data_IF_463499850292
#
_entry.id   IF_463499850292
#
_cell.length_a   1.000
_cell.length_b   1.000
_cell.length_c   1.000
_cell.angle_alpha   90.00
_cell.angle_beta   90.00
_cell.angle_gamma   90.00
#
_symmetry.space_group_name_H-M   'P 1'
#
loop_
_entity.id
_entity.type
_entity.pdbx_description
1 polymer ?
#
# COMPACT_ATOMS: atom_id res chain seq x y z
N UNK A 1 -21.42 21.96 -7.05
CA UNK A 1 -19.97 22.11 -7.19
C UNK A 1 -19.64 21.41 -8.51
N UNK A 2 -18.59 22.69 -9.47
CA UNK A 2 -17.88 22.57 -10.18
C UNK A 2 -17.36 21.15 -10.52
N UNK A 3 -17.24 19.97 -11.19
CA UNK A 3 -16.87 19.24 -11.82
C UNK A 3 -16.04 19.90 -12.89
N UNK A 4 -14.61 20.45 -12.51
CA UNK A 4 -13.48 20.85 -13.41
C UNK A 4 -13.27 20.11 -14.53
N UNK A 5 -13.71 19.42 -15.23
CA UNK A 5 -13.40 18.49 -16.56
C UNK A 5 -12.55 19.26 -17.03
N UNK A 6 -11.23 19.19 -17.14
CA UNK A 6 -10.12 19.80 -18.24
C UNK A 6 -8.30 19.07 -17.70
N UNK A 7 -8.44 17.87 -17.65
CA UNK A 7 -7.24 17.20 -17.92
C UNK A 7 -7.53 15.91 -17.43
N UNK A 8 -6.80 14.82 -18.30
CA UNK A 8 -6.95 13.28 -17.97
C UNK A 8 -6.12 12.97 -16.47
N UNK A 9 -6.10 13.84 -15.25
CA UNK A 9 -5.92 13.94 -14.10
C UNK A 9 -6.66 13.04 -13.17
N UNK A 10 -7.11 11.91 -12.74
CA UNK A 10 -8.05 11.50 -12.18
C UNK A 10 -7.33 11.43 -10.87
N UNK A 11 -7.88 12.19 -9.84
CA UNK A 11 -7.48 12.36 -8.46
C UNK A 11 -8.89 12.19 -7.71
N UNK A 12 -8.96 12.35 -6.24
CA UNK A 12 -10.35 12.29 -5.62
C UNK A 12 -10.15 12.86 -4.89
N UNK A 13 -11.34 13.47 -3.70
CA UNK A 13 -11.61 13.98 -2.67
C UNK A 13 -11.54 13.04 -1.99
N UNK A 14 -10.62 13.40 -0.54
CA UNK A 14 -10.96 12.43 0.71
C UNK A 14 -11.52 13.17 1.63
N UNK A 15 -11.35 14.34 2.21
CA UNK A 15 -12.25 14.84 2.92
C UNK A 15 -11.61 16.85 2.50
N UNK A 16 -11.61 17.82 3.26
CA UNK A 16 -11.21 18.96 3.07
C UNK A 16 -9.37 19.31 3.14
N UNK A 17 -9.05 19.91 1.99
CA UNK A 17 -7.52 20.04 2.21
C UNK A 17 -6.74 18.43 2.08
N UNK A 18 -7.46 17.42 1.59
CA UNK A 18 -7.11 16.31 1.77
C UNK A 18 -7.54 15.04 -0.35
N UNK A 19 -6.44 15.21 -0.81
CA UNK A 19 -6.50 14.51 -2.49
C UNK A 19 -6.03 13.28 -2.51
N UNK A 20 -7.10 12.37 -2.68
CA UNK A 20 -5.81 10.73 -3.03
C UNK A 20 -5.88 10.68 -4.80
N UNK A 21 -4.38 9.74 -4.97
CA UNK A 21 -4.87 9.32 -6.30
C UNK A 21 -4.25 7.77 -5.91
N UNK A 22 -5.22 7.16 -6.85
CA UNK A 22 -5.16 5.59 -7.26
C UNK A 22 -4.22 5.58 -8.59
N UNK A 23 -2.96 4.92 -8.63
CA UNK A 23 -2.09 4.56 -9.27
C UNK A 23 -1.84 2.79 -9.48
N UNK A 24 -2.40 2.34 -10.60
CA UNK A 24 -2.78 0.90 -10.50
C UNK A 24 -3.58 0.34 -9.73
N UNK A 25 -3.04 -0.16 -8.82
CA UNK A 25 -3.63 -0.64 -7.28
C UNK A 25 -3.57 0.06 -5.95
N UNK A 26 -2.34 0.80 -5.35
CA UNK A 26 -1.76 1.75 -4.70
C UNK A 26 -2.40 3.28 -4.77
N UNK A 27 -2.51 3.84 -3.68
CA UNK A 27 -2.96 5.44 -3.70
C UNK A 27 -1.70 5.50 -3.11
N UNK A 28 -1.72 7.33 -3.10
CA UNK A 28 -0.68 8.31 -2.30
C UNK A 28 -1.53 9.47 -2.51
N UNK A 29 -0.97 10.18 -1.07
CA UNK A 29 -1.80 11.34 -0.59
C UNK A 29 -1.57 12.90 -0.84
N UNK A 30 -1.78 13.68 -1.30
CA UNK A 30 -1.54 15.30 -0.96
C UNK A 30 -2.07 15.97 0.04
N UNK A 31 -1.93 16.47 0.88
CA UNK A 31 -2.57 17.03 1.83
C UNK A 31 -1.78 18.60 1.81
N UNK A 32 -3.16 19.98 1.75
CA UNK A 32 -2.67 21.16 1.69
C UNK A 32 -2.10 21.45 3.60
N UNK A 33 -1.94 22.21 4.38
CA UNK A 33 -1.39 22.31 5.29
C UNK A 33 -1.83 24.08 5.46
N UNK A 34 -3.46 24.26 5.74
CA UNK A 34 -3.97 25.73 6.56
C UNK A 34 -3.14 26.83 5.39
N UNK A 35 -2.20 27.27 5.49
CA UNK A 35 -1.44 27.68 4.40
C UNK A 35 -1.93 27.19 2.54
N UNK A 36 -2.57 28.34 1.73
CA UNK A 36 -2.51 28.13 0.33
C UNK A 36 -1.24 27.38 -0.09
N UNK A 37 0.14 27.90 0.61
CA UNK A 37 1.02 27.86 -0.53
C UNK A 37 1.77 25.91 -0.19
N UNK A 38 1.58 25.54 1.02
CA UNK A 38 1.59 24.33 1.75
C UNK A 38 1.37 23.33 1.66
N UNK A 39 2.01 22.12 1.27
CA UNK A 39 1.57 21.07 1.27
C UNK A 39 2.40 19.85 1.34
N UNK A 40 1.85 18.41 1.78
CA UNK A 40 2.75 17.40 2.00
C UNK A 40 2.05 16.03 0.62
N UNK A 41 3.41 15.94 0.46
CA UNK A 41 3.42 13.89 -0.29
C UNK A 41 3.22 12.97 0.95
N UNK A 42 2.13 12.26 1.05
CA UNK A 42 1.93 11.65 1.54
C UNK A 42 1.96 9.55 0.68
N UNK A 43 3.66 9.03 0.81
CA UNK A 43 3.85 7.91 -0.02
C UNK A 43 4.00 8.32 -1.34
N UNK A 44 4.78 7.82 -2.26
CA UNK A 44 5.49 7.80 -3.61
C UNK A 44 4.89 7.16 -4.51
N UNK A 45 4.34 5.97 -4.22
CA UNK A 45 3.18 5.23 -5.37
C UNK A 45 4.30 3.97 -5.86
N UNK A 46 4.37 4.04 -7.04
CA UNK A 46 5.22 2.88 -7.54
C UNK A 46 6.33 3.62 -8.89
N UNK A 47 7.34 3.17 -9.04
CA UNK A 47 8.56 3.46 -10.15
C UNK A 47 7.63 4.78 -11.18
N UNK A 48 6.26 4.20 -11.39
CA UNK A 48 5.64 4.71 -12.86
C UNK A 48 4.68 5.64 -12.22
N UNK A 49 4.54 5.95 -10.62
CA UNK A 49 3.79 7.16 -10.70
C UNK A 49 3.93 8.43 -10.64
N UNK A 50 5.47 8.61 -11.20
CA UNK A 50 6.03 9.54 -10.86
C UNK A 50 5.45 10.81 -11.84
N UNK A 51 5.19 10.72 -13.50
CA UNK A 51 4.28 11.34 -13.98
C UNK A 51 3.32 11.86 -13.38
N UNK A 52 2.69 11.14 -12.78
CA UNK A 52 1.36 11.04 -12.18
C UNK A 52 0.79 12.30 -10.97
N UNK A 53 2.41 11.90 -9.56
CA UNK A 53 2.19 12.24 -8.76
C UNK A 53 2.34 14.03 -9.12
N UNK A 54 3.36 14.25 -10.10
CA UNK A 54 4.06 15.53 -10.87
C UNK A 54 2.77 16.48 -11.31
N UNK A 55 2.18 15.28 -12.44
CA UNK A 55 0.53 16.08 -12.26
C UNK A 55 -0.37 16.28 -11.94
N UNK A 56 -0.66 15.43 -10.81
CA UNK A 56 -1.61 15.89 -9.42
C UNK A 56 -1.32 17.26 -9.04
N UNK A 57 0.45 17.23 -7.93
CA UNK A 57 0.73 18.05 -7.84
C UNK A 57 0.99 19.73 -8.58
N UNK A 58 0.82 19.75 -9.74
CA UNK A 58 1.16 20.76 -10.44
C UNK A 58 -1.06 21.23 -10.30
N UNK A 59 -1.86 19.98 -10.74
CA UNK A 59 -3.01 20.72 -11.02
C UNK A 59 -3.68 21.46 -9.55
N UNK A 60 -3.18 20.72 -8.41
CA UNK A 60 -3.64 21.54 -6.97
C UNK A 60 -2.83 22.58 -6.57
N UNK A 61 -1.69 22.66 -6.66
CA UNK A 61 -0.56 23.60 -6.22
C UNK A 61 0.39 24.31 -7.02
N UNK A 62 0.24 24.44 -8.37
CA UNK A 62 0.92 25.13 -9.42
C UNK A 62 2.56 24.53 -9.25
N UNK A 63 3.50 25.66 -9.77
CA UNK A 63 4.52 24.66 -9.43
C UNK A 63 5.46 25.24 -7.81
N UNK A 64 4.73 24.61 -6.95
CA UNK A 64 4.93 24.77 -5.54
C UNK A 64 4.93 23.70 -5.48
N UNK A 65 6.67 23.48 -4.53
CA UNK A 65 7.37 21.98 -4.00
C UNK A 65 6.09 21.53 -2.96
N UNK A 66 6.30 20.62 -2.00
CA UNK A 66 5.65 20.05 -1.22
C UNK A 66 6.78 20.24 0.06
N UNK A 67 6.38 21.26 1.65
CA UNK A 67 6.99 20.94 2.47
C UNK A 67 8.23 19.60 2.88
N UNK A 68 7.61 18.68 2.73
CA UNK A 68 7.76 17.35 2.94
C UNK A 68 7.42 16.33 2.26
N UNK A 69 7.75 14.71 2.16
CA UNK A 69 7.54 13.87 1.66
C UNK A 69 7.52 13.04 3.25
N UNK A 70 6.14 12.38 3.80
CA UNK A 70 5.59 11.51 4.62
C UNK A 70 5.42 10.09 4.07
N UNK A 71 6.41 8.90 4.77
CA UNK A 71 5.90 7.66 4.05
C UNK A 71 5.10 6.93 5.45
N UNK A 72 4.58 6.17 5.16
CA UNK A 72 3.75 5.40 5.76
C UNK A 72 4.81 4.07 6.27
N UNK A 73 5.11 3.81 4.95
CA UNK A 73 6.45 2.64 4.75
C UNK A 73 7.37 2.44 3.95
N UNK A 74 8.23 1.91 3.81
CA UNK A 74 9.33 1.63 2.64
C UNK A 74 8.94 0.34 1.69
N UNK A 75 7.50 -0.17 1.46
CA UNK A 75 7.31 -1.33 0.74
C UNK A 75 7.20 -0.59 -0.99
N UNK A 76 7.69 -1.45 -1.89
CA UNK A 76 8.20 -1.06 -2.96
C UNK A 76 6.73 -0.27 -3.58
N UNK A 77 5.90 -0.37 -3.85
CA UNK A 77 4.28 0.42 -4.25
C UNK A 77 3.90 1.85 -3.59
N UNK A 78 5.04 2.51 -2.16
CA UNK A 78 4.86 3.74 -1.49
C UNK A 78 6.17 4.18 -1.52
N UNK A 79 7.22 3.56 -2.14
CA UNK A 79 8.03 4.26 -2.43
C UNK A 79 8.88 4.26 -4.05
N UNK A 80 8.41 3.43 -4.74
CA UNK A 80 8.82 3.61 -5.97
C UNK A 80 9.11 5.14 -6.83
N UNK A 81 8.53 5.65 -6.52
CA UNK A 81 9.06 7.30 -7.23
C UNK A 81 9.62 8.16 -6.09
N UNK A 82 9.49 7.58 -5.11
CA UNK A 82 10.79 8.60 -4.06
C UNK A 82 11.47 9.11 -4.69
N UNK A 83 12.71 8.33 -4.80
CA UNK A 83 14.05 8.63 -4.99
C UNK A 83 14.00 10.09 -5.99
N UNK A 84 13.77 9.41 -7.11
CA UNK A 84 13.27 10.73 -8.15
C UNK A 84 12.60 11.98 -7.92
N UNK A 85 11.28 12.16 -6.69
CA UNK A 85 10.72 12.87 -6.67
C UNK A 85 11.66 14.02 -5.15
N UNK A 86 12.28 13.20 -4.26
CA UNK A 86 13.33 13.83 -3.55
C UNK A 86 14.21 14.64 -4.05
N UNK A 87 14.72 13.93 -4.83
CA UNK A 87 16.05 14.52 -5.74
C UNK A 87 15.56 16.07 -6.52
N UNK A 88 14.72 15.61 -7.15
CA UNK A 88 13.92 16.67 -7.86
C UNK A 88 13.11 18.19 -6.88
N UNK A 89 12.74 17.66 -6.19
CA UNK A 89 12.25 18.60 -5.34
C UNK A 89 12.75 19.40 -4.02
N UNK A 90 14.04 18.08 -3.93
CA UNK A 90 14.46 18.70 -2.51
C UNK A 90 14.17 19.29 -1.15
N UNK A 91 13.40 18.22 -0.96
CA UNK A 91 12.90 18.55 0.57
C UNK A 91 12.92 17.14 1.31
N UNK A 92 12.86 17.35 2.31
CA UNK A 92 13.06 16.16 3.60
C UNK A 92 12.17 14.67 2.99
N UNK A 93 12.42 13.95 3.76
CA UNK A 93 11.39 12.48 3.32
C UNK A 93 11.32 12.20 5.05
N UNK A 94 10.11 11.74 5.47
CA UNK A 94 10.17 11.56 6.51
C UNK A 94 9.79 10.38 7.03
N UNK A 95 10.54 9.39 7.92
CA UNK A 95 9.64 7.66 8.02
C UNK A 95 10.19 7.16 9.95
N UNK A 96 9.21 6.41 10.06
CA UNK A 96 9.37 6.02 11.34
C UNK A 96 11.43 5.39 11.59
N UNK A 97 11.89 5.45 12.37
CA UNK A 97 13.18 5.20 12.44
C UNK A 97 13.10 3.69 12.44
N UNK A 98 12.35 2.93 12.38
CA UNK A 98 12.17 1.54 12.31
C UNK A 98 12.36 1.17 10.82
N UNK A 99 11.73 2.20 9.49
CA UNK A 99 11.48 2.10 8.19
C UNK A 99 12.90 2.22 7.60
N UNK A 100 13.62 3.33 8.30
CA UNK A 100 15.30 3.48 7.71
C UNK A 100 16.29 2.58 7.37
N UNK A 101 16.27 1.49 7.78
CA UNK A 101 17.34 0.14 7.25
C UNK A 101 16.70 -0.07 5.76
N UNK A 102 15.45 0.03 5.79
CA UNK A 102 14.93 -0.21 3.96
C UNK A 102 14.95 1.07 3.03
N UNK A 103 15.38 2.17 3.60
CA UNK A 103 15.30 3.46 3.04
C UNK A 103 16.86 4.15 2.88
N UNK A 104 17.66 3.66 3.92
CA UNK A 104 19.23 4.06 3.05
C UNK A 104 19.88 2.36 2.63
N UNK A 105 19.47 1.58 2.11
CA UNK A 105 20.09 0.45 1.23
C UNK A 105 20.91 -0.40 2.43
N UNK A 106 20.57 -0.25 3.65
CA UNK A 106 21.12 -1.27 4.74
C UNK A 106 20.37 -2.46 4.90
N UNK A 107 18.71 -2.31 4.22
CA UNK A 107 18.22 -4.16 4.97
C UNK A 107 17.21 -4.23 3.64
N UNK A 108 16.81 -5.55 3.32
CA UNK A 108 15.88 -5.77 2.72
C UNK A 108 14.36 -6.11 3.48
N UNK A 109 13.14 -6.01 3.64
CA UNK A 109 12.31 -6.62 3.56
C UNK A 109 12.29 -8.18 4.05
N UNK A 110 11.23 -8.71 4.83
CA UNK A 110 11.07 -10.00 4.95
C UNK A 110 10.62 -10.25 3.65
N UNK A 111 10.55 -11.56 2.78
CA UNK A 111 10.83 -11.90 1.76
C UNK A 111 8.76 -12.13 1.68
N UNK A 112 8.21 -11.73 0.51
CA UNK A 112 6.28 -11.82 0.28
C UNK A 112 6.52 -13.54 0.39
N UNK A 113 5.23 -13.70 1.14
CA UNK A 113 4.46 -14.69 1.16
C UNK A 113 3.76 -14.84 0.30
N UNK A 114 3.64 -16.09 -0.73
CA UNK A 114 2.38 -16.40 -1.71
C UNK A 114 1.74 -17.18 -1.34
N UNK A 115 1.66 -18.21 -0.36
CA UNK A 115 1.18 -19.05 0.26
C UNK A 115 -0.24 -18.81 1.15
N UNK A 116 -0.37 -17.56 1.53
CA UNK A 116 -1.41 -16.98 2.30
C UNK A 116 -2.79 -17.09 1.56
N UNK A 117 -2.48 -16.96 0.31
CA UNK A 117 -3.85 -17.70 -0.42
C UNK A 117 -4.51 -16.18 -0.89
N UNK A 118 -5.79 -16.61 -1.04
CA UNK A 118 -7.03 -15.39 -0.81
C UNK A 118 -6.84 -14.70 -2.30
N UNK A 119 -5.88 -15.11 -3.56
CA UNK A 119 -6.42 -14.60 -4.44
C UNK A 119 -4.98 -14.47 -5.60
N UNK A 120 -4.63 -13.58 -7.16
CA UNK A 120 -3.75 -14.02 -7.90
C UNK A 120 -2.67 -12.93 -7.37
N UNK A 121 -3.33 -11.77 -6.70
CA UNK A 121 -2.40 -10.51 -6.36
C UNK A 121 -1.03 -11.67 -5.07
N UNK A 122 -1.70 -12.00 -4.28
CA UNK A 122 -1.27 -12.86 -2.86
C UNK A 122 -0.05 -13.80 -4.23
N UNK A 123 -0.53 -14.66 -4.90
CA UNK A 123 0.11 -16.02 -5.57
C UNK A 123 1.04 -15.37 -6.45
N UNK A 124 1.24 -13.96 -7.11
CA UNK A 124 2.49 -12.98 -7.51
C UNK A 124 3.18 -12.59 -6.96
N UNK A 125 2.80 -12.75 -5.29
CA UNK A 125 3.77 -11.65 -4.60
C UNK A 125 5.39 -11.97 -4.34
N UNK A 126 5.47 -13.44 -4.54
CA UNK A 126 7.03 -14.12 -4.90
C UNK A 126 7.55 -12.95 -5.84
N UNK A 127 7.18 -11.93 -6.81
CA UNK A 127 7.68 -11.60 -7.95
C UNK A 127 8.02 -9.89 -7.24
N UNK A 128 7.27 -9.68 -6.21
CA UNK A 128 7.06 -8.29 -5.42
C UNK A 128 8.56 -7.76 -4.76
N UNK A 129 8.97 -6.40 -5.36
CA UNK A 129 10.68 -6.17 -5.07
C UNK A 129 10.45 -6.16 -2.87
N UNK A 130 11.53 -6.35 -2.86
CA UNK A 130 11.87 -6.49 -1.24
C UNK A 130 13.01 -5.45 -1.24
N UNK A 131 14.41 -5.21 -2.61
CA UNK A 131 14.77 -4.72 -2.44
C UNK A 131 14.74 -3.54 -1.28
N UNK A 132 15.53 -2.94 -0.93
CA UNK A 132 15.98 -1.58 -0.28
C UNK A 132 15.77 -0.27 -1.31
N UNK A 133 15.30 0.78 -0.98
CA UNK A 133 15.75 2.06 -1.78
C UNK A 133 16.79 2.66 -0.59
N UNK A 134 17.63 3.47 -1.46
CA UNK A 134 18.52 4.40 -1.11
C UNK A 134 18.23 5.30 -1.29
N UNK A 135 17.80 6.74 -0.47
CA UNK A 135 17.68 7.82 -0.75
C UNK A 135 18.42 8.68 0.16
N UNK A 136 19.88 8.45 0.58
CA UNK A 136 20.73 8.87 1.46
C UNK A 136 20.11 9.96 2.62
N UNK A 137 21.41 10.83 2.47
CA UNK A 137 20.90 12.05 3.73
C UNK A 137 19.26 12.51 3.66
N UNK A 138 18.55 12.42 2.55
CA UNK A 138 17.09 13.13 2.62
C UNK A 138 16.22 12.42 3.38
N UNK A 139 17.02 11.38 4.01
CA UNK A 139 15.46 11.04 5.20
C UNK A 139 15.59 11.46 6.23
N UNK A 140 14.66 11.87 7.11
CA UNK A 140 14.76 12.17 8.81
C UNK A 140 13.55 11.01 9.11
N UNK A 141 14.37 10.91 10.57
CA UNK A 141 13.39 10.31 11.66
C UNK A 141 12.07 11.19 12.19
N UNK A 142 10.77 10.39 11.83
CA UNK A 142 9.55 11.78 12.44
C UNK A 142 9.81 11.92 13.82
N UNK A 143 9.41 13.01 14.34
CA UNK A 143 9.56 13.31 15.87
C UNK A 143 8.58 12.31 16.91
N UNK A 144 9.23 11.84 17.98
CA UNK A 144 8.94 10.89 19.00
C UNK A 144 7.75 11.69 19.51
N UNK A 145 7.14 12.61 19.29
CA UNK A 145 6.05 13.35 20.51
C UNK A 145 4.51 13.12 19.34
N UNK A 146 5.01 12.35 18.39
CA UNK A 146 3.83 11.67 17.37
C UNK A 146 3.32 12.89 16.18
N UNK A 147 4.19 14.43 16.62
CA UNK A 147 3.93 15.04 15.61
C UNK A 147 4.25 14.78 14.10
N UNK A 148 3.95 15.60 12.86
CA UNK A 148 3.75 15.02 11.56
C UNK A 148 4.56 16.48 10.80
N UNK A 149 5.98 16.70 10.46
CA UNK A 149 6.13 17.90 9.67
C UNK A 149 5.63 18.10 8.42
N UNK A 150 5.24 18.94 8.59
CA UNK A 150 4.09 20.06 7.54
C UNK A 150 2.88 20.16 7.53
N UNK A 151 2.46 19.32 8.48
CA UNK A 151 0.75 19.19 8.66
C UNK A 151 0.53 19.03 10.52
N UNK A 152 0.61 20.65 10.70
CA UNK A 152 -0.52 21.26 11.54
C UNK A 152 -1.90 20.47 11.90
N UNK A 153 -1.99 19.71 13.19
CA UNK A 153 -2.70 19.27 13.64
C UNK A 153 -3.25 17.64 13.37
N UNK A 154 -2.06 17.20 12.56
CA UNK A 154 -2.25 15.77 12.04
C UNK A 154 -1.25 15.25 13.33
N UNK A 155 -1.43 13.98 13.90
CA UNK A 155 -0.60 12.95 14.73
C UNK A 155 -0.10 11.84 13.91
N UNK A 156 0.89 11.45 13.90
CA UNK A 156 1.25 10.21 13.21
C UNK A 156 1.15 8.84 14.72
N UNK A 157 0.53 7.88 14.16
CA UNK A 157 0.19 6.40 14.65
C UNK A 157 0.80 5.43 14.40
N UNK A 158 2.21 5.13 15.22
CA UNK A 158 3.09 4.43 15.03
C UNK A 158 2.19 2.81 15.29
N UNK A 159 1.55 1.88 13.48
CA UNK A 159 0.78 0.93 13.81
C UNK A 159 1.60 -0.52 12.78
N UNK A 160 2.76 -1.26 13.32
CA UNK A 160 3.40 -1.89 13.02
C UNK A 160 2.50 -3.08 12.88
N UNK A 161 3.25 -4.44 12.10
CA UNK A 161 2.71 -6.00 11.85
C UNK A 161 2.90 -5.96 10.63
N UNK A 162 2.07 -4.92 9.46
CA UNK A 162 2.61 -5.22 8.15
C UNK A 162 4.04 -4.59 7.79
N UNK A 163 4.50 -3.64 8.63
CA UNK A 163 6.13 -3.53 8.49
C UNK A 163 6.92 -3.01 9.89
N UNK A 164 7.82 -3.23 10.15
CA UNK A 164 8.70 -3.02 11.69
C UNK A 164 7.86 -1.05 12.03
N UNK A 165 8.18 -0.28 11.03
CA UNK A 165 7.96 0.79 11.15
C UNK A 165 6.72 1.70 10.53
N UNK A 166 5.93 0.74 10.11
CA UNK A 166 4.82 1.24 9.68
C UNK A 166 3.43 2.37 10.25
N UNK A 167 3.56 3.45 9.83
CA UNK A 167 2.57 4.54 10.21
C UNK A 167 1.26 4.69 9.50
N UNK A 168 0.09 5.31 10.59
CA UNK A 168 -0.75 5.82 10.31
C UNK A 168 -0.61 6.93 10.18
N UNK A 169 -1.41 8.30 9.53
CA UNK A 169 -2.25 9.50 10.19
C UNK A 169 -3.38 9.82 10.19
N UNK A 170 -3.47 10.40 11.61
CA UNK A 170 -4.63 11.00 12.12
C UNK A 170 -4.99 12.41 12.33
N UNK A 171 -6.15 13.10 11.60
CA UNK A 171 -6.40 14.23 12.08
C UNK A 171 -7.50 14.25 12.70
N UNK A 172 -7.57 14.87 14.40
CA UNK A 172 -8.85 15.15 15.22
C UNK A 172 -9.91 15.68 14.49
N UNK A 173 -9.57 16.76 13.92
CA UNK A 173 -10.63 17.88 13.69
C UNK A 173 -11.75 17.28 13.13
N UNK A 174 -11.49 16.45 12.19
CA UNK A 174 -12.70 15.61 11.19
C UNK A 174 -12.15 14.00 11.13
N UNK A 175 -11.81 13.47 11.96
CA UNK A 175 -11.58 12.41 12.26
C UNK A 175 -11.01 11.04 10.81
N UNK A 176 -10.00 12.05 10.71
CA UNK A 176 -10.17 11.39 9.22
C UNK A 176 -8.32 10.44 9.36
N UNK A 177 -8.60 9.27 9.38
CA UNK A 177 -7.30 8.40 9.39
C UNK A 177 -7.27 8.12 7.81
N UNK A 178 -5.74 8.16 7.63
CA UNK A 178 -4.93 7.59 6.66
C UNK A 178 -4.36 6.58 7.69
N UNK A 179 -4.87 5.42 7.31
CA UNK A 179 -4.44 4.05 7.64
C UNK A 179 -2.89 3.67 7.17
N UNK A 180 -2.54 3.84 5.91
CA UNK A 180 -1.28 3.22 5.07
C UNK A 180 -1.84 1.72 4.81
N UNK A 181 -1.25 0.82 5.52
CA UNK A 181 -1.21 -0.85 4.77
C UNK A 181 -1.64 -1.50 6.11
N UNK A 182 -1.57 -0.86 7.33
CA UNK A 182 -2.57 -1.25 8.50
C UNK A 182 -3.69 -2.19 8.34
N UNK A 183 -4.63 -1.54 7.95
CA UNK A 183 -6.06 -2.39 7.48
C UNK A 183 -5.85 -1.76 5.59
N UNK A 184 -6.64 -2.13 4.90
CA UNK A 184 -7.10 -1.68 3.34
C UNK A 184 -8.28 -1.75 3.30
N UNK A 185 -9.17 -1.07 2.31
CA UNK A 185 -10.31 -0.60 2.05
C UNK A 185 -10.59 -1.12 0.56
N UNK A 186 -10.37 -2.56 0.40
CA UNK A 186 -10.33 -3.20 -0.69
C UNK A 186 -9.66 -4.84 -0.18
N UNK A 187 -10.08 -5.86 -0.30
CA UNK A 187 -9.21 -6.70 -0.53
C UNK A 187 -8.12 -7.06 -1.36
N UNK A 188 -6.92 -6.82 -0.82
CA UNK A 188 -5.73 -6.83 -1.72
C UNK A 188 -5.31 -8.03 -2.26
N UNK A 189 -5.40 -9.25 -2.08
CA UNK A 189 -5.31 -10.87 -2.65
C UNK A 189 -5.60 -10.89 -3.75
N UNK A 190 -7.40 -10.12 -3.86
CA UNK A 190 -8.23 -10.59 -5.15
C UNK A 190 -8.04 -9.39 -5.98
N UNK A 191 -7.19 -9.49 -7.52
CA UNK A 191 -6.84 -8.88 -8.31
C UNK A 191 -8.10 -8.25 -9.14
N UNK A 192 -9.23 -9.24 -9.23
CA UNK A 192 -10.37 -8.55 -9.54
C UNK A 192 -10.97 -7.23 -8.30
N UNK A 193 -11.07 -7.98 -7.07
CA UNK A 193 -11.41 -6.91 -6.20
C UNK A 193 -10.89 -5.50 -6.04
N UNK A 194 -9.60 -5.59 -6.16
CA UNK A 194 -8.41 -4.77 -7.13
C UNK A 194 -8.95 -3.79 -7.97
N UNK A 195 -9.10 -4.52 -8.96
CA UNK A 195 -9.71 -3.68 -10.34
C UNK A 195 -10.99 -2.95 -10.09
N UNK A 196 -12.13 -3.89 -9.76
CA UNK A 196 -13.69 -3.21 -9.68
C UNK A 196 -13.22 -2.67 -8.24
N UNK A 197 -12.26 -2.30 -7.91
CA UNK A 197 -12.50 -1.09 -6.42
C UNK A 197 -13.62 -1.76 -5.67
N UNK A 198 -13.97 -3.11 -4.98
CA UNK A 198 -14.52 -3.30 -3.82
C UNK A 198 -14.46 -3.00 -3.15
N UNK A 199 -15.20 -2.37 -2.29
CA UNK A 199 -15.38 -1.61 -1.01
C UNK A 199 -15.52 -2.47 0.06
N UNK A 200 -14.41 -2.84 0.55
CA UNK A 200 -14.44 -3.72 2.20
C UNK A 200 -13.31 -3.43 3.34
N UNK A 201 -13.66 -3.40 3.85
CA UNK A 201 -12.20 -2.93 5.27
C UNK A 201 -11.94 -4.52 5.12
N UNK A 202 -10.54 -4.71 4.64
CA UNK A 202 -9.84 -6.19 4.76
C UNK A 202 -8.86 -5.74 6.02
N UNK A 203 -7.94 -6.82 6.17
CA UNK A 203 -6.86 -6.91 7.19
C UNK A 203 -5.89 -6.14 6.50
N UNK A 204 -4.59 -5.91 6.77
CA UNK A 204 -3.59 -5.63 6.02
C UNK A 204 -3.03 -6.96 4.78
N UNK A 205 -2.57 -6.20 3.49
CA UNK A 205 -2.28 -6.82 2.48
C UNK A 205 -1.08 -8.21 2.93
N UNK A 206 -1.76 -9.94 3.18
CA UNK A 206 -1.72 -10.98 3.78
C UNK A 206 0.25 -11.14 3.43
N UNK A 207 0.32 -11.16 2.00
CA UNK A 207 1.24 -11.37 1.38
C UNK A 207 2.57 -10.59 2.08
N UNK A 208 2.81 -9.52 2.53
CA UNK A 208 3.13 -8.13 2.60
C UNK A 208 3.75 -8.35 4.23
N UNK A 209 2.37 -8.66 4.81
CA UNK A 209 2.43 -8.71 6.42
C UNK A 209 3.46 -9.59 6.87
N UNK A 210 4.38 -8.94 7.50
CA UNK A 210 5.57 -10.04 8.67
C UNK A 210 5.20 -10.17 10.04
N UNK A 211 3.90 -9.61 11.06
CA UNK A 211 3.45 -10.05 12.42
C UNK A 211 2.34 -9.90 12.26
N UNK A 212 1.45 -10.37 12.35
CA UNK A 212 0.11 -10.71 12.89
C UNK A 212 -0.74 -10.36 13.96
N UNK A 213 0.27 -10.70 15.09
CA UNK A 213 0.09 -10.28 16.53
C UNK A 213 -0.19 -8.89 16.56
N UNK A 214 1.06 -8.40 16.39
CA UNK A 214 0.85 -6.68 16.32
C UNK A 214 0.29 -5.57 14.73
N UNK A 215 0.00 -6.78 13.82
CA UNK A 215 -0.88 -6.02 13.17
C UNK A 215 -1.96 -5.98 13.89
N UNK A 216 -2.26 -6.89 14.49
CA UNK A 216 -4.01 -7.06 15.18
C UNK A 216 -3.84 -5.52 16.28
N UNK A 217 -3.11 -5.68 17.03
CA UNK A 217 -2.89 -4.44 18.31
C UNK A 217 -2.87 -3.34 17.25
N UNK A 218 -2.35 -3.18 15.95
CA UNK A 218 -2.25 -1.76 15.54
C UNK A 218 -3.47 -1.53 14.99
N UNK A 219 -4.53 -2.84 14.38
CA UNK A 219 -5.97 -2.04 14.21
C UNK A 219 -6.95 -1.87 15.44
N UNK A 220 -6.83 -2.81 16.50
CA UNK A 220 -7.32 -2.17 17.43
C UNK A 220 -6.92 -0.83 18.18
N UNK A 221 -5.67 -0.32 18.17
CA UNK A 221 -5.82 1.23 18.38
C UNK A 221 -6.38 2.36 17.25
N UNK A 222 -5.88 1.57 15.96
CA UNK A 222 -6.66 2.58 15.14
C UNK A 222 -8.15 2.58 15.26
N UNK A 223 -8.81 1.27 15.61
CA UNK A 223 -10.17 1.50 15.74
C UNK A 223 -10.63 1.98 17.17
N UNK A 224 -9.67 2.31 17.98
CA UNK A 224 -10.05 3.16 19.30
C UNK A 224 -9.69 4.36 19.33
N UNK A 225 -9.62 5.04 18.10
CA UNK A 225 -9.25 6.83 17.34
C UNK A 225 -11.04 7.00 16.80
N UNK A 226 -11.68 5.99 16.79
CA UNK A 226 -13.03 6.11 16.38
C UNK A 226 -13.60 7.07 15.04
N UNK A 227 -12.63 6.72 13.97
CA UNK A 227 -12.26 7.54 12.81
C UNK A 227 -13.39 7.58 11.78
N UNK A 228 -13.86 9.05 11.10
CA UNK A 228 -15.47 9.18 10.90
C UNK A 228 -14.55 8.88 9.24
N UNK A 229 -13.27 8.62 8.63
CA UNK A 229 -12.76 9.04 7.21
C UNK A 229 -12.22 8.46 7.63
N UNK A 230 -12.00 7.01 6.47
CA UNK A 230 -10.57 6.30 6.35
C UNK A 230 -10.47 6.29 4.88
N UNK A 231 -9.02 6.49 4.59
CA UNK A 231 -8.23 6.38 3.73
C UNK A 231 -7.02 5.21 3.62
N UNK A 232 -6.72 4.23 2.73
CA UNK A 232 -5.87 3.44 2.73
C UNK A 232 -5.16 3.13 1.64
N UNK A 233 -3.49 2.63 1.69
CA UNK A 233 -2.96 2.56 0.90
C UNK A 233 -3.68 1.93 -0.39
N UNK A 234 -4.63 1.18 0.03
CA UNK A 234 -4.97 0.13 -1.13
C UNK A 234 -6.92 0.12 -1.26
N UNK A 235 -7.41 0.42 -2.10
CA UNK A 235 -9.18 0.80 -2.13
C UNK A 235 -9.52 2.07 -2.37
N UNK A 236 -10.30 2.37 -2.33
CA UNK A 236 -11.34 3.63 -1.61
C UNK A 236 -11.57 4.43 -0.66
N UNK A 237 -11.62 5.72 -0.59
CA UNK A 237 -11.77 5.50 0.51
C UNK A 237 -13.54 5.54 1.10
N UNK A 238 -13.42 5.54 2.67
CA UNK A 238 -14.77 5.02 3.14
C UNK A 238 -15.30 5.88 4.11
N UNK A 239 -16.44 6.35 4.51
CA UNK A 239 -17.09 7.12 5.56
C UNK A 239 -17.90 7.09 6.13
N UNK A 240 -18.45 7.62 7.37
CA UNK A 240 -19.40 7.12 8.27
C UNK A 240 -19.77 5.76 8.71
N UNK A 241 -20.80 5.71 8.45
CA UNK A 241 -21.06 3.99 8.74
C UNK A 241 -20.72 2.91 8.02
N UNK A 242 -20.26 3.01 6.88
CA UNK A 242 -19.55 2.23 6.32
C UNK A 242 -17.90 1.91 6.80
N UNK A 243 -17.54 3.29 7.35
CA UNK A 243 -16.18 2.71 7.50
C UNK A 243 -16.14 2.75 8.92
N UNK A 244 -16.88 3.27 9.91
CA UNK A 244 -17.03 2.39 11.59
C UNK A 244 -17.42 0.96 11.12
N UNK A 245 -18.51 0.31 10.92
CA UNK A 245 -18.93 -0.81 10.76
C UNK A 245 -18.11 -1.76 10.12
N UNK A 246 -17.41 -1.54 8.97
CA UNK A 246 -16.12 -2.14 8.55
C UNK A 246 -15.19 -2.37 9.29
N UNK A 247 -14.38 -1.05 9.81
CA UNK A 247 -13.73 -1.50 10.88
C UNK A 247 -13.58 -1.90 12.25
N UNK A 248 -15.17 -2.05 13.01
CA UNK A 248 -15.12 -2.76 13.94
C UNK A 248 -15.21 -4.18 13.64
N UNK A 249 -15.83 -4.51 12.52
CA UNK A 249 -15.90 -5.63 11.58
C UNK A 249 -14.81 -6.67 11.57
N UNK A 250 -13.55 -5.84 11.06
CA UNK A 250 -12.55 -6.04 11.43
C UNK A 250 -11.52 -6.55 12.49
N UNK A 251 -12.29 -5.47 13.11
CA UNK A 251 -11.71 -5.92 14.76
C UNK A 251 -11.80 -6.97 15.70
N UNK A 252 -13.37 -6.74 15.54
CA UNK A 252 -13.84 -8.63 16.27
C UNK A 252 -13.63 -9.34 15.11
N UNK A 253 -13.14 -9.62 13.86
CA UNK A 253 -12.87 -10.56 13.49
C UNK A 253 -11.75 -10.71 13.06
N UNK A 254 -10.93 -9.98 13.67
CA UNK A 254 -9.68 -10.27 13.04
C UNK A 254 -8.92 -11.76 12.86
N UNK A 255 -8.87 -12.64 13.82
CA UNK A 255 -8.22 -13.72 14.11
C UNK A 255 -9.06 -15.11 13.13
N UNK A 256 -10.09 -14.50 12.44
CA UNK A 256 -10.97 -15.22 11.70
C UNK A 256 -10.40 -14.75 10.22
N UNK A 257 -9.86 -13.18 9.95
CA UNK A 257 -9.62 -12.60 8.62
C UNK A 257 -8.51 -13.14 8.41
N UNK A 258 -7.43 -13.58 9.56
CA UNK A 258 -5.97 -13.93 9.18
C UNK A 258 -5.87 -15.14 8.15
N UNK A 259 -4.66 -14.69 7.54
CA UNK A 259 -4.12 -16.27 6.83
C UNK A 259 -4.38 -17.52 7.61
N UNK A 260 -5.12 -18.65 7.28
CA UNK A 260 -5.15 -20.22 7.71
C UNK A 260 -3.59 -20.66 7.29
N UNK A 261 -2.84 -20.01 6.47
CA UNK A 261 -1.53 -20.46 6.19
C UNK A 261 -0.38 -19.67 6.00
N UNK A 262 0.62 -19.59 6.07
CA UNK A 262 1.82 -18.39 5.51
C UNK A 262 2.93 -18.48 6.23
N UNK A 263 4.14 -18.30 5.91
CA UNK A 263 5.49 -18.36 6.93
C UNK A 263 5.05 -17.12 8.11
N UNK A 264 4.35 -16.40 8.14
CA UNK A 264 4.49 -15.67 9.43
C UNK A 264 3.28 -15.37 10.16
N UNK A 265 2.46 -16.16 10.55
CA UNK A 265 0.97 -16.51 10.81
C UNK A 265 1.55 -16.93 12.25
N UNK A 266 2.58 -18.01 12.40
CA UNK A 266 2.32 -19.16 13.40
C UNK A 266 4.08 -18.29 13.91
N UNK A 267 4.55 -17.75 13.07
CA UNK A 267 5.93 -17.39 13.79
C UNK A 267 6.30 -15.63 12.94
N UNK A 268 6.53 -14.48 13.89
CA UNK A 268 6.91 -13.69 13.26
C UNK A 268 7.97 -12.98 12.39
N UNK A 269 8.63 -12.50 11.49
CA UNK A 269 9.79 -12.00 11.18
C UNK A 269 10.42 -10.72 12.64
N UNK A 270 11.45 -10.87 12.72
CA UNK A 270 12.30 -10.21 13.86
C UNK A 270 13.11 -8.75 12.83
N UNK A 271 12.55 -7.87 13.76
CA UNK A 271 13.46 -6.66 12.77
C UNK A 271 13.62 -5.76 14.18
N UNK A 272 15.29 -5.26 14.21
CA UNK A 272 15.25 -3.54 14.68
C UNK A 272 15.51 -2.49 13.68
N UNK A 273 16.10 -1.35 14.51
CA UNK A 273 16.88 -0.38 13.89
C UNK A 273 17.93 -0.91 13.38
N UNK A 274 18.56 -1.43 13.17
CA UNK A 274 19.66 -2.32 11.89
C UNK A 274 19.00 -2.46 10.53
N UNK A 275 17.82 -3.07 10.70
CA UNK A 275 16.50 -3.99 9.72
C UNK A 275 15.94 -5.69 10.51
N UNK A 276 16.45 -6.55 9.56
CA UNK A 276 15.54 -7.21 9.38
C UNK A 276 16.94 -8.38 9.86
N UNK A 277 16.53 -9.15 10.88
CA UNK A 277 17.68 -9.92 11.87
C UNK A 277 16.83 -11.41 11.38
N UNK A 278 15.45 -11.47 11.59
CA UNK A 278 15.38 -13.27 11.41
C UNK A 278 13.93 -13.46 10.68
N UNK A 279 13.87 -14.10 9.60
CA UNK A 279 12.43 -14.47 8.99
C UNK A 279 12.45 -16.28 9.27
N UNK A 280 11.21 -16.43 9.59
CA UNK A 280 11.01 -17.95 9.35
C UNK A 280 11.01 -18.75 8.45
N UNK A 281 11.28 -20.07 8.41
CA UNK A 281 11.36 -20.66 7.02
C UNK A 281 10.22 -21.15 6.47
N UNK A 282 10.18 -21.26 4.93
CA UNK A 282 9.45 -21.05 4.29
C UNK A 282 8.85 -22.32 4.29
N UNK A 283 7.23 -21.85 4.37
CA UNK A 283 6.48 -23.58 4.88
C UNK A 283 6.02 -23.84 3.23
N UNK A 284 6.10 -25.39 2.77
CA UNK A 284 5.86 -25.95 2.33
C UNK A 284 4.05 -25.84 1.64
N UNK A 285 4.17 -24.91 0.28
CA UNK A 285 2.77 -24.35 -0.43
C UNK A 285 2.20 -25.66 -0.48
N UNK A 286 0.63 -25.77 0.35
CA UNK A 286 -0.34 -26.56 -0.07
C UNK A 286 -1.11 -25.96 -1.42
N UNK A 287 -0.17 -26.37 -2.47
CA UNK A 287 -0.73 -25.77 -3.90
C UNK A 287 -1.95 -26.24 -3.70
N UNK A 288 -2.91 -25.59 -3.52
CA UNK A 288 -4.62 -25.72 -3.86
C UNK A 288 -4.62 -26.35 -5.26
N UNK A 289 -5.32 -28.09 -4.97
CA UNK A 289 -5.31 -28.24 -6.24
C UNK A 289 -6.10 -27.89 -7.31
N UNK A 290 -6.93 -27.03 -6.88
CA UNK A 290 -7.21 -25.82 -8.28
C UNK A 290 -6.64 -24.98 -9.07
N UNK A 291 -5.25 -24.72 -8.38
CA UNK A 291 -4.39 -23.86 -8.64
C UNK A 291 -3.52 -24.06 -10.15
N UNK A 292 -3.32 -25.47 -9.51
CA UNK A 292 -2.70 -26.73 -10.49
C UNK A 292 -3.51 -26.84 -11.76
N UNK A 293 -4.99 -27.11 -11.20
CA UNK A 293 -5.75 -27.10 -12.11
C UNK A 293 -5.88 -25.96 -13.59
N UNK A 294 -5.99 -24.88 -12.47
CA UNK A 294 -6.26 -24.07 -13.51
C UNK A 294 -5.11 -23.31 -14.35
N UNK A 295 -3.59 -23.86 -13.25
CA UNK A 295 -2.46 -23.59 -14.47
C UNK A 295 -2.44 -24.55 -15.43
N UNK A 296 -2.74 -25.77 -15.66
CA UNK A 296 -2.88 -26.51 -16.50
C UNK A 296 -4.04 -26.59 -17.92
N UNK A 297 -5.06 -26.15 -17.28
CA UNK A 297 -5.81 -25.82 -17.88
C UNK A 297 -6.18 -24.69 -19.14
N UNK A 298 -5.23 -23.43 -18.48
CA UNK A 298 -4.61 -22.72 -19.55
C UNK A 298 -3.64 -22.60 -20.16
N UNK A 299 -2.40 -23.62 -19.90
CA UNK A 299 -1.84 -23.97 -20.62
C UNK A 299 -2.35 -25.15 -21.84
N UNK A 300 -3.24 -25.80 -21.60
CA UNK A 300 -3.63 -26.59 -22.44
C UNK A 300 -4.68 -25.76 -23.49
N UNK A 301 -5.56 -24.86 -22.97
CA UNK A 301 -6.21 -23.36 -24.27
C UNK A 301 -5.00 -23.14 -24.73
N UNK A 302 -4.16 -22.71 -23.89
CA UNK A 302 -3.12 -21.92 -25.44
C UNK A 302 -2.15 -23.12 -26.31
N UNK A 303 -2.02 -23.88 -25.66
CA UNK A 303 -1.61 -25.02 -26.68
C UNK A 303 -2.53 -25.36 -27.97
N UNK A 304 -3.95 -26.12 -27.45
CA UNK A 304 -4.78 -26.10 -28.09
C UNK A 304 -5.36 -24.74 -29.06
N UNK A 305 -5.12 -23.64 -28.69
CA UNK A 305 -5.52 -22.38 -29.57
C UNK A 305 -4.16 -22.31 -30.63
N UNK A 306 -3.59 -22.62 -30.14
CA UNK A 306 -1.74 -22.35 -31.19
C UNK A 306 -1.96 -23.75 -31.86
N UNK A 307 -2.51 -24.60 -31.74
CA UNK A 307 -2.40 -26.22 -32.88
C UNK A 307 -3.73 -25.41 -33.84
N UNK A 308 -4.80 -25.04 -33.56
CA UNK A 308 -5.80 -25.24 -33.89
C UNK A 308 -5.25 -23.74 -35.59
N UNK A 309 -4.53 -22.53 -34.60
CA UNK A 309 -4.26 -21.43 -35.51
C UNK A 309 -3.19 -21.94 -36.82
N UNK A 310 -2.18 -22.90 -35.96
CA UNK A 310 -1.54 -23.42 -36.99
C UNK A 310 -2.27 -24.36 -37.86
N UNK A 311 -3.20 -25.08 -38.08
CA UNK A 311 -3.62 -26.04 -38.79
C UNK A 311 -4.50 -25.44 -39.60
N UNK A 312 -5.17 -23.56 -39.74
CA UNK A 312 -5.91 -23.05 -40.26
C UNK A 312 -4.78 -22.30 -41.25
N UNK A 313 -3.43 -21.47 -41.17
CA UNK A 313 -2.25 -20.89 -41.93
C UNK A 313 -2.21 -22.10 -42.66
N UNK A 314 -1.65 -23.37 -42.48
CA UNK A 314 -1.34 -24.56 -43.29
C UNK A 314 -2.61 -25.26 -44.08
N UNK A 315 -3.70 -24.11 -43.88
CA UNK A 315 -5.26 -24.78 -44.95
C UNK A 315 -5.04 -23.85 -45.56
N UNK A 316 -4.96 -22.21 -45.45
CA UNK A 316 -4.97 -21.00 -46.32
C UNK A 316 -3.65 -21.26 -47.10
N UNK A 317 -2.61 -22.17 -47.22
CA UNK A 317 -1.33 -21.84 -48.05
C UNK A 317 -1.51 -23.29 -49.08
N UNK A 318 -2.46 -23.58 -49.19
CA UNK A 318 -3.05 -24.95 -50.16
C UNK A 318 -3.81 -24.10 -51.34
N UNK A 319 -4.25 -23.20 -51.31
CA UNK A 319 -4.85 -22.30 -52.84
C UNK A 319 -3.86 -22.08 -53.40
#
# INVERSE_FOLDING_TARGET
MKNGNNSTTSYFSVARNVWGMKDVFVNFYMIKNGDPDKWVLVDAGLKTSYPRIKKMAHALFGEKKPEAIILTHGHFDHVGALKKLAEEWNVPVYAHYLELPYLTGRSHYPPPDPTVGGGMMAFMSFMYPTDPVDIGNQISVLPEDGTVPGLKGWKYVHSPGHTPGHISLFREEDKLLIAGDAFVTTKSESAIAVMLQTKKISRPPAYLTSDWQTAYRSVKQLYDLSPEVVATGHGQPMTGEEARDGLEYLYQHFAEEMPLNGRYVDEPAVADANGLLYTPPRKAAAIDAWVIAAVAATVVTAVTLSLVLRKRKRSLLRF
#
